data_IF_783562594762
#
_entry.id   IF_783562594762
#
_cell.length_a   1.000
_cell.length_b   1.000
_cell.length_c   1.000
_cell.angle_alpha   90.00
_cell.angle_beta   90.00
_cell.angle_gamma   90.00
#
_symmetry.space_group_name_H-M   'P 1'
#
loop_
_entity.id
_entity.type
_entity.pdbx_description
1 polymer ?
#
# COMPACT_ATOMS: atom_id res chain seq x y z
N UNK A 1 14.62 5.45 24.80
CA UNK A 1 15.66 4.92 23.66
C UNK A 1 17.20 4.09 24.64
N UNK A 2 16.90 2.81 24.49
CA UNK A 2 17.59 2.26 25.48
C UNK A 2 18.91 1.84 24.63
N UNK A 3 19.59 2.07 23.66
CA UNK A 3 20.89 2.24 23.17
C UNK A 3 20.32 3.44 21.60
N UNK A 4 21.08 4.51 21.85
CA UNK A 4 21.12 5.54 21.13
C UNK A 4 22.11 5.63 20.28
N UNK A 5 23.61 4.86 20.84
CA UNK A 5 24.87 4.12 19.80
C UNK A 5 23.97 3.36 18.72
N UNK A 6 23.81 2.31 19.09
CA UNK A 6 22.73 1.17 17.91
C UNK A 6 22.15 2.37 16.79
N UNK A 7 20.86 2.79 17.28
CA UNK A 7 20.38 3.39 16.79
C UNK A 7 20.82 4.74 15.84
N UNK A 8 22.12 5.43 16.25
CA UNK A 8 22.85 5.85 15.39
C UNK A 8 23.43 5.18 14.40
N UNK A 9 23.79 4.21 14.59
CA UNK A 9 24.66 3.15 13.22
C UNK A 9 23.59 2.67 12.10
N UNK A 10 22.14 2.29 13.17
CA UNK A 10 21.35 1.99 11.76
C UNK A 10 20.88 3.32 11.09
N UNK A 11 20.69 4.52 11.96
CA UNK A 11 20.44 5.54 10.80
C UNK A 11 21.66 5.86 9.57
N UNK A 12 22.59 5.49 9.94
CA UNK A 12 23.98 6.03 8.97
C UNK A 12 24.29 4.91 7.72
N UNK A 13 23.06 3.32 8.71
CA UNK A 13 23.51 2.59 7.41
C UNK A 13 22.55 2.81 6.26
N UNK A 14 23.84 2.51 5.30
CA UNK A 14 22.82 2.86 3.77
C UNK A 14 22.66 1.59 3.16
N UNK A 15 21.86 1.28 2.86
CA UNK A 15 21.06 0.12 1.38
C UNK A 15 21.73 0.39 0.31
N UNK A 16 21.60 1.75 -0.36
CA UNK A 16 21.58 2.21 -1.86
C UNK A 16 23.26 2.63 -1.81
N UNK A 17 23.76 1.90 -2.59
CA UNK A 17 25.06 1.80 -3.18
C UNK A 17 25.00 3.55 -4.02
N UNK A 18 26.29 4.00 -3.79
CA UNK A 18 26.24 5.27 -4.36
C UNK A 18 27.14 4.78 -6.23
N UNK A 19 26.17 5.61 -7.29
CA UNK A 19 26.39 5.31 -8.24
C UNK A 19 25.44 3.75 -8.83
N UNK A 20 24.84 3.03 -8.25
CA UNK A 20 23.83 2.28 -8.64
C UNK A 20 23.05 2.69 -9.76
N UNK A 21 22.99 2.29 -10.93
CA UNK A 21 21.87 2.72 -11.75
C UNK A 21 20.27 2.31 -11.35
N UNK A 22 20.19 1.00 -10.82
CA UNK A 22 18.90 0.78 -10.15
C UNK A 22 19.09 0.01 -8.73
N UNK A 23 19.23 0.72 -7.59
CA UNK A 23 19.52 0.81 -6.12
C UNK A 23 18.78 -0.09 -5.84
N UNK A 24 18.69 -0.41 -4.17
CA UNK A 24 18.03 -1.57 -3.69
C UNK A 24 16.66 -0.48 -3.48
N UNK A 25 16.68 0.88 -3.17
CA UNK A 25 15.08 1.78 -2.79
C UNK A 25 14.60 1.70 -4.08
N UNK A 26 14.72 1.40 -5.12
CA UNK A 26 14.54 1.52 -6.63
C UNK A 26 13.80 0.32 -7.13
N UNK A 27 14.51 -1.38 -6.39
CA UNK A 27 14.41 -2.02 -6.71
C UNK A 27 12.91 -2.60 -5.74
N UNK A 28 13.35 -2.16 -4.54
CA UNK A 28 12.18 -2.18 -3.63
C UNK A 28 10.59 -1.92 -4.19
N UNK A 29 10.84 -0.34 -4.30
CA UNK A 29 9.68 -0.25 -4.82
C UNK A 29 8.77 -0.34 -6.12
N UNK A 30 9.67 -0.89 -6.68
CA UNK A 30 9.75 -1.95 -8.45
C UNK A 30 8.53 -3.57 -7.90
N UNK A 31 9.32 -3.46 -6.76
CA UNK A 31 8.59 -5.57 -6.98
C UNK A 31 7.97 -5.07 -5.93
N UNK A 32 7.38 -4.37 -5.24
CA UNK A 32 6.17 -3.79 -4.66
C UNK A 32 4.94 -3.19 -5.09
N UNK A 33 5.06 -1.99 -6.44
CA UNK A 33 4.24 -1.46 -7.05
C UNK A 33 4.24 -0.29 -5.89
N UNK A 34 5.03 0.28 -5.17
CA UNK A 34 5.28 1.19 -4.54
C UNK A 34 5.82 2.47 -4.98
N UNK A 35 5.56 3.84 -4.46
CA UNK A 35 6.25 4.94 -5.28
C UNK A 35 7.50 5.01 -4.44
N UNK A 36 8.39 5.43 -5.25
CA UNK A 36 9.88 5.69 -4.70
C UNK A 36 9.74 6.18 -2.95
N UNK A 37 9.20 7.45 -3.08
CA UNK A 37 9.44 8.18 -1.66
C UNK A 37 8.70 7.21 -0.82
N UNK A 38 7.26 6.42 -0.92
CA UNK A 38 7.17 5.22 0.19
C UNK A 38 8.16 4.73 0.29
N UNK A 39 8.61 3.76 -0.88
CA UNK A 39 9.95 2.50 -0.42
C UNK A 39 10.79 3.44 0.53
N UNK A 40 11.36 4.08 0.62
CA UNK A 40 12.15 5.48 1.08
C UNK A 40 11.41 4.93 2.99
N UNK A 41 10.33 5.64 3.41
CA UNK A 41 9.54 5.27 4.49
C UNK A 41 9.11 3.78 4.76
N UNK A 42 9.51 3.08 3.99
CA UNK A 42 9.37 1.84 4.62
C UNK A 42 10.61 1.47 5.05
N UNK A 43 11.82 1.69 4.30
CA UNK A 43 13.19 1.28 4.83
C UNK A 43 13.72 2.23 5.82
N UNK A 44 13.15 3.24 6.40
CA UNK A 44 13.95 4.18 7.16
C UNK A 44 12.89 3.24 8.59
N UNK A 45 11.20 2.63 8.56
CA UNK A 45 10.66 1.74 9.40
C UNK A 45 11.40 0.87 9.45
N UNK A 46 11.94 -0.54 8.68
CA UNK A 46 12.73 -1.40 8.44
C UNK A 46 14.00 -1.01 9.48
N UNK A 47 14.57 0.32 9.36
CA UNK A 47 16.01 0.36 10.49
C UNK A 47 15.47 0.08 11.94
N UNK A 48 14.08 0.85 12.16
CA UNK A 48 13.49 0.76 13.01
C UNK A 48 13.15 -0.25 13.83
N UNK A 49 12.80 -1.14 12.67
CA UNK A 49 12.13 -2.68 13.16
C UNK A 49 13.46 -3.57 13.84
N UNK A 50 14.70 -3.37 13.05
CA UNK A 50 16.06 -4.01 12.86
C UNK A 50 16.47 -3.51 14.58
N UNK A 51 16.40 -2.06 15.04
CA UNK A 51 16.55 -1.46 16.21
C UNK A 51 15.37 -2.05 17.60
N UNK A 52 14.55 -2.19 17.33
CA UNK A 52 13.46 -2.87 18.51
C UNK A 52 13.79 -4.60 18.36
N UNK A 53 14.45 -5.17 17.85
CA UNK A 53 14.76 -6.87 17.61
C UNK A 53 15.69 -6.84 18.27
N UNK A 54 16.94 -5.52 18.61
CA UNK A 54 17.65 -5.81 18.54
C UNK A 54 18.01 -5.15 20.60
N UNK A 55 16.74 -4.42 20.81
CA UNK A 55 16.53 -3.92 22.42
C UNK A 55 15.81 -4.95 22.92
N UNK A 56 14.77 -5.67 22.38
CA UNK A 56 13.54 -6.64 22.69
C UNK A 56 14.46 -7.89 23.34
N UNK A 57 13.63 -7.82 24.24
CA UNK A 57 14.26 -9.34 25.31
C UNK A 57 13.21 -10.20 24.59
N UNK A 58 12.42 -10.00 23.74
CA UNK A 58 11.26 -11.54 23.19
C UNK A 58 11.08 -11.17 21.82
N UNK A 59 10.73 -12.03 20.73
CA UNK A 59 10.56 -11.75 19.48
C UNK A 59 9.32 -10.99 19.37
N UNK A 60 10.15 -10.97 17.94
CA UNK A 60 9.39 -9.23 17.72
C UNK A 60 8.53 -9.91 16.10
N UNK A 61 7.47 -9.29 15.72
CA UNK A 61 6.70 -9.66 14.43
C UNK A 61 6.56 -8.11 13.61
N UNK A 62 7.06 -8.38 12.58
CA UNK A 62 7.06 -6.62 11.34
C UNK A 62 5.83 -6.78 11.16
N UNK A 63 5.40 -5.32 10.39
CA UNK A 63 4.37 -4.95 9.34
C UNK A 63 4.59 -5.90 7.77
N UNK A 64 3.83 -6.11 7.28
CA UNK A 64 4.53 -6.48 5.83
C UNK A 64 4.97 -6.09 4.98
N UNK A 65 5.09 -4.22 5.20
CA UNK A 65 5.75 -3.76 4.46
C UNK A 65 7.15 -3.75 4.74
N UNK A 66 7.37 -4.00 5.72
CA UNK A 66 8.75 -3.83 6.90
C UNK A 66 9.34 -5.21 5.91
N UNK A 67 8.61 -6.35 6.47
CA UNK A 67 8.49 -7.70 6.04
C UNK A 67 9.35 -7.93 4.55
N UNK A 68 8.51 -7.10 3.22
CA UNK A 68 9.34 -6.84 2.18
C UNK A 68 10.56 -6.50 2.00
N UNK A 69 10.69 -5.44 3.04
CA UNK A 69 12.24 -4.59 2.80
C UNK A 69 12.98 -5.57 3.61
N UNK A 70 12.74 -6.64 4.20
CA UNK A 70 13.71 -7.59 5.37
C UNK A 70 14.04 -8.78 4.08
N UNK A 71 13.02 -9.07 3.72
CA UNK A 71 12.94 -10.43 2.27
C UNK A 71 14.11 -9.79 1.34
N UNK A 72 13.36 -8.48 0.96
CA UNK A 72 14.33 -8.21 0.05
C UNK A 72 16.22 -7.54 0.28
N UNK A 73 16.36 -7.67 1.63
CA UNK A 73 17.71 -7.31 1.95
C UNK A 73 18.35 -8.65 2.25
N UNK A 74 17.47 -9.78 3.00
CA UNK A 74 17.97 -10.84 2.79
C UNK A 74 19.04 -11.25 2.10
N UNK A 75 18.23 -11.17 0.26
CA UNK A 75 18.44 -11.26 -0.91
C UNK A 75 20.06 -10.68 -1.69
N UNK A 76 20.32 -9.40 -0.76
CA UNK A 76 21.69 -8.43 -1.14
C UNK A 76 22.86 -9.27 0.31
N UNK A 77 22.93 -10.61 0.13
CA UNK A 77 23.71 -10.63 1.00
C UNK A 77 25.24 -10.45 1.39
N UNK A 78 25.54 -10.00 1.17
CA UNK A 78 27.18 -8.84 1.61
C UNK A 78 26.57 -7.77 2.44
N UNK A 79 25.85 -7.26 1.60
CA UNK A 79 24.90 -6.36 2.58
C UNK A 79 24.10 -6.66 4.06
N UNK A 80 23.73 -7.41 3.58
CA UNK A 80 22.96 -8.07 5.19
C UNK A 80 23.87 -8.89 6.26
N UNK A 81 24.57 -9.90 5.38
CA UNK A 81 25.18 -10.88 6.60
C UNK A 81 26.35 -9.46 6.94
N UNK A 82 27.40 -9.23 6.20
CA UNK A 82 28.98 -8.75 6.62
C UNK A 82 28.56 -7.20 7.24
N UNK A 83 28.10 -6.46 5.94
CA UNK A 83 28.29 -4.89 6.72
C UNK A 83 27.13 -4.37 7.90
N UNK A 84 25.59 -5.50 7.74
CA UNK A 84 24.26 -5.13 8.42
C UNK A 84 24.90 -5.45 9.65
N UNK A 85 24.77 -7.18 9.87
CA UNK A 85 24.63 -8.10 10.98
C UNK A 85 25.96 -8.15 11.77
N UNK A 86 27.25 -8.10 10.66
CA UNK A 86 28.40 -8.12 11.50
C UNK A 86 29.02 -6.59 11.75
N UNK A 87 28.89 -5.71 10.79
CA UNK A 87 29.28 -4.30 11.02
C UNK A 87 29.01 -3.65 12.12
N UNK A 88 27.35 -3.70 12.02
CA UNK A 88 26.12 -2.88 12.35
C UNK A 88 25.51 -3.25 13.67
N UNK A 89 25.16 -4.54 13.83
CA UNK A 89 24.41 -5.32 14.64
C UNK A 89 25.21 -6.16 15.47
N UNK A 90 26.61 -6.71 15.48
CA UNK A 90 27.20 -7.32 15.91
C UNK A 90 26.74 -8.66 16.04
N UNK A 91 26.12 -9.01 15.28
CA UNK A 91 24.82 -10.35 15.97
C UNK A 91 24.13 -10.92 14.44
N UNK A 92 23.83 -12.26 14.06
CA UNK A 92 23.41 -12.52 13.11
C UNK A 92 21.71 -12.60 13.69
N UNK A 93 20.99 -11.90 13.02
CA UNK A 93 19.29 -12.21 12.72
C UNK A 93 18.88 -12.98 11.36
N UNK A 94 18.11 -13.99 12.04
CA UNK A 94 17.58 -14.92 11.37
C UNK A 94 16.35 -14.37 11.12
N UNK A 95 15.72 -14.62 9.76
CA UNK A 95 13.89 -14.66 9.43
C UNK A 95 13.87 -16.04 9.42
N UNK A 96 13.34 -16.40 9.97
CA UNK A 96 12.34 -17.83 10.09
C UNK A 96 11.08 -17.46 9.36
N UNK A 97 10.57 -18.68 8.40
CA UNK A 97 9.42 -18.51 7.87
C UNK A 97 8.09 -19.12 8.81
N UNK A 98 7.07 -18.71 8.97
CA UNK A 98 6.38 -19.35 9.64
C UNK A 98 5.95 -20.84 9.25
N UNK A 99 6.13 -21.68 10.49
CA UNK A 99 5.58 -23.16 10.55
C UNK A 99 4.07 -23.46 10.03
N UNK A 100 3.10 -22.53 10.19
CA UNK A 100 1.76 -22.51 10.14
C UNK A 100 1.38 -22.93 11.78
N UNK A 101 -0.53 -23.08 11.55
CA UNK A 101 -1.22 -23.77 12.81
C UNK A 101 -1.60 -22.07 13.42
N UNK A 102 -2.88 -22.61 14.30
CA UNK A 102 -3.08 -21.46 14.87
C UNK A 102 -2.59 -21.00 16.51
N UNK A 103 -1.90 -21.73 16.50
CA UNK A 103 -0.92 -21.54 17.73
C UNK A 103 -0.08 -20.57 17.72
N UNK A 104 0.48 -20.95 16.77
CA UNK A 104 1.86 -19.74 15.98
C UNK A 104 0.78 -18.43 15.82
N UNK A 105 -0.18 -18.57 14.90
CA UNK A 105 -1.26 -17.51 14.39
C UNK A 105 -1.14 -16.14 15.42
N UNK A 106 -1.89 -17.21 16.72
CA UNK A 106 -2.00 -16.51 18.04
C UNK A 106 -0.62 -15.46 18.49
N UNK A 107 0.44 -16.00 18.59
CA UNK A 107 1.92 -15.56 19.11
C UNK A 107 2.37 -14.71 18.24
N UNK A 108 2.11 -14.51 16.46
CA UNK A 108 2.44 -13.40 15.85
C UNK A 108 1.48 -12.38 15.76
N UNK A 109 0.25 -12.57 16.45
CA UNK A 109 -0.47 -11.20 16.52
C UNK A 109 -0.01 -10.74 18.17
N UNK A 110 0.78 -11.46 19.01
CA UNK A 110 0.80 -11.02 20.09
C UNK A 110 2.46 -10.44 19.90
N UNK A 111 3.01 -10.73 19.20
CA UNK A 111 4.52 -10.21 19.21
C UNK A 111 4.09 -8.83 18.01
N UNK A 112 3.33 -9.04 17.21
CA UNK A 112 3.08 -7.82 16.14
C UNK A 112 2.30 -6.11 17.41
N UNK A 113 1.73 -6.96 18.14
CA UNK A 113 1.12 -5.85 19.28
C UNK A 113 2.58 -5.40 19.79
N UNK A 114 3.47 -6.33 20.56
CA UNK A 114 4.54 -6.02 21.15
C UNK A 114 5.31 -5.27 20.91
N UNK A 115 5.11 -5.38 19.33
CA UNK A 115 6.71 -4.16 18.12
C UNK A 115 5.48 -3.62 18.56
N UNK A 116 4.85 -2.52 18.09
CA UNK A 116 4.08 -1.36 18.13
C UNK A 116 3.86 -0.80 19.27
N UNK A 117 4.17 -1.69 20.36
CA UNK A 117 4.29 -1.26 21.82
C UNK A 117 5.45 -0.74 22.41
N UNK A 118 6.61 -1.58 21.82
CA UNK A 118 7.77 -1.09 21.88
C UNK A 118 8.46 -0.04 21.09
N UNK A 119 7.44 -0.21 19.89
CA UNK A 119 8.29 1.11 19.42
C UNK A 119 7.49 2.61 19.91
N UNK A 120 6.53 2.39 20.49
CA UNK A 120 5.65 3.76 21.22
C UNK A 120 6.99 3.72 21.82
N UNK A 121 7.14 3.07 22.62
CA UNK A 121 7.95 3.10 24.37
C UNK A 121 9.42 4.23 23.57
N UNK A 122 10.11 3.46 22.54
CA UNK A 122 11.64 4.09 22.03
C UNK A 122 11.57 4.99 21.51
N UNK A 123 10.70 5.13 20.68
CA UNK A 123 10.72 6.19 19.71
C UNK A 123 9.75 7.67 19.82
N UNK A 124 8.78 7.69 20.86
CA UNK A 124 8.24 8.34 21.54
C UNK A 124 7.13 9.04 20.62
N UNK A 125 6.92 7.96 19.66
CA UNK A 125 5.66 8.43 18.60
C UNK A 125 5.39 7.28 18.47
N UNK A 126 4.05 7.79 17.68
CA UNK A 126 3.26 6.44 17.26
C UNK A 126 3.55 5.51 15.53
N UNK A 127 3.51 4.19 15.42
CA UNK A 127 4.11 3.88 14.43
C UNK A 127 3.56 4.10 13.26
N UNK A 128 3.74 4.59 11.80
CA UNK A 128 2.76 5.55 10.94
C UNK A 128 1.42 4.33 10.10
N UNK A 129 0.46 4.39 10.46
CA UNK A 129 -0.61 3.25 10.23
C UNK A 129 -0.90 3.04 8.41
N UNK A 130 -0.39 3.43 7.77
CA UNK A 130 0.26 3.12 6.34
C UNK A 130 1.22 1.78 6.40
N UNK A 131 1.76 2.33 7.20
CA UNK A 131 3.09 0.96 7.26
C UNK A 131 2.97 0.14 7.98
N UNK A 132 2.58 0.65 9.48
CA UNK A 132 2.45 -0.53 10.75
C UNK A 132 0.48 -0.38 10.73
N UNK A 133 0.14 -0.79 10.05
CA UNK A 133 -1.37 -1.21 9.98
C UNK A 133 -2.11 -1.89 10.96
N UNK A 134 -3.47 -1.88 11.32
CA UNK A 134 -4.13 -2.66 12.57
C UNK A 134 -3.42 -3.58 12.46
N UNK A 135 -3.97 -5.19 13.56
CA UNK A 135 -3.56 -6.23 13.63
C UNK A 135 -4.71 -7.04 12.42
N UNK A 136 -6.07 -6.74 12.80
CA UNK A 136 -6.89 -6.93 11.55
C UNK A 136 -6.98 -7.06 10.11
N UNK A 137 -5.83 -5.84 9.61
CA UNK A 137 -5.35 -5.59 8.08
C UNK A 137 -4.45 -6.53 8.09
N UNK A 138 -3.45 -6.46 9.01
CA UNK A 138 -2.06 -7.21 8.52
C UNK A 138 -2.11 -8.74 8.81
N UNK A 139 -3.36 -9.28 9.20
CA UNK A 139 -3.40 -10.82 9.27
C UNK A 139 -4.84 -11.07 8.94
N UNK A 140 -5.55 -10.55 8.81
CA UNK A 140 -6.63 -10.62 7.87
C UNK A 140 -6.43 -10.44 6.03
N UNK A 141 -5.18 -9.62 5.59
CA UNK A 141 -5.09 -9.74 4.43
C UNK A 141 -4.06 -10.42 3.70
N UNK A 142 -3.40 -11.19 4.38
CA UNK A 142 -2.15 -11.67 4.42
C UNK A 142 -2.44 -12.74 3.30
N UNK A 143 -3.93 -13.72 3.79
CA UNK A 143 -4.07 -15.03 2.21
C UNK A 143 -4.63 -14.46 0.97
N UNK A 144 -4.51 -12.95 0.94
CA UNK A 144 -5.08 -12.80 -0.50
C UNK A 144 -4.02 -12.43 -1.27
N UNK A 145 -2.81 -11.86 -1.01
CA UNK A 145 -1.62 -11.38 -1.57
C UNK A 145 -1.30 -12.63 -2.20
N UNK A 146 -1.44 -12.41 -3.84
CA UNK A 146 -0.35 -13.36 -4.81
C UNK A 146 -0.15 -13.11 -5.83
N UNK A 147 1.29 -13.54 -5.98
CA UNK A 147 1.83 -13.25 -7.42
C UNK A 147 1.30 -13.45 -8.72
N UNK A 148 0.80 -12.57 -9.57
CA UNK A 148 -0.04 -13.05 -10.59
C UNK A 148 0.80 -12.43 -12.04
N UNK A 149 0.77 -12.84 -12.82
CA UNK A 149 1.26 -12.60 -14.13
C UNK A 149 0.48 -11.48 -14.76
N UNK A 150 0.84 -9.75 -14.91
CA UNK A 150 -0.08 -9.05 -15.33
C UNK A 150 -0.50 -9.35 -17.09
N UNK A 151 0.79 -10.18 -17.54
CA UNK A 151 0.54 -10.40 -18.80
C UNK A 151 -0.40 -11.31 -19.28
N UNK A 152 -0.51 -12.01 -18.56
CA UNK A 152 -2.07 -13.36 -18.70
C UNK A 152 -3.41 -12.60 -18.53
N UNK A 153 -3.61 -11.65 -17.06
CA UNK A 153 -4.74 -11.62 -16.28
C UNK A 153 -5.31 -10.53 -16.20
N UNK A 154 -6.14 -9.66 -16.63
CA UNK A 154 -7.00 -7.89 -16.04
C UNK A 154 -6.87 -7.90 -14.57
N UNK A 155 -6.48 -7.52 -13.91
CA UNK A 155 -6.83 -7.25 -12.62
C UNK A 155 -7.85 -6.00 -12.54
N UNK A 156 -9.27 -6.48 -12.68
CA UNK A 156 -10.13 -5.41 -11.81
C UNK A 156 -10.95 -5.30 -10.42
N UNK A 157 -10.83 -4.35 -9.88
CA UNK A 157 -11.46 -4.38 -8.76
C UNK A 157 -12.84 -4.77 -8.17
N UNK A 158 -12.56 -5.77 -7.45
CA UNK A 158 -14.31 -6.73 -7.28
C UNK A 158 -15.13 -5.31 -7.19
N UNK A 159 -15.08 -4.33 -6.32
CA UNK A 159 -16.25 -3.31 -6.72
C UNK A 159 -16.59 -2.94 -8.00
N UNK A 160 -16.03 -2.67 -8.63
CA UNK A 160 -16.29 -2.09 -10.38
C UNK A 160 -17.01 -3.44 -11.02
N UNK A 161 -16.69 -4.33 -10.84
CA UNK A 161 -17.25 -5.67 -11.56
C UNK A 161 -18.92 -5.83 -10.90
N UNK A 162 -19.05 -6.01 -9.71
CA UNK A 162 -20.10 -5.70 -9.39
C UNK A 162 -21.21 -4.90 -9.32
N UNK A 163 -20.65 -3.23 -9.81
CA UNK A 163 -21.46 -2.28 -10.65
C UNK A 163 -21.71 -2.33 -11.62
N UNK A 164 -20.78 -3.21 -12.74
CA UNK A 164 -20.87 -3.07 -13.95
C UNK A 164 -22.07 -4.17 -14.07
N UNK A 165 -22.32 -5.36 -12.95
CA UNK A 165 -23.14 -6.07 -13.58
C UNK A 165 -24.21 -5.71 -13.36
N UNK A 166 -24.65 -5.01 -12.01
CA UNK A 166 -25.88 -4.38 -11.57
C UNK A 166 -26.44 -3.03 -12.36
N UNK A 167 -25.72 -2.38 -13.04
CA UNK A 167 -26.02 -1.79 -14.00
C UNK A 167 -26.55 -2.44 -15.44
N UNK A 168 -25.75 -3.31 -15.95
CA UNK A 168 -26.07 -4.24 -16.80
C UNK A 168 -27.43 -4.61 -16.95
N UNK A 169 -27.97 -5.47 -15.29
CA UNK A 169 -28.70 -5.79 -15.46
C UNK A 169 -30.22 -5.02 -14.75
N UNK A 170 -29.80 -3.43 -14.44
CA UNK A 170 -31.11 -2.81 -14.48
C UNK A 170 -31.11 -2.17 -15.89
N UNK A 171 -29.87 -1.88 -16.96
CA UNK A 171 -30.27 -1.77 -18.10
C UNK A 171 -31.57 -2.70 -18.75
N UNK A 172 -30.99 -4.04 -18.44
CA UNK A 172 -32.15 -5.16 -18.87
C UNK A 172 -33.64 -5.29 -18.68
N UNK A 173 -33.48 -4.92 -17.17
CA UNK A 173 -34.84 -4.68 -17.14
C UNK A 173 -35.57 -3.26 -17.40
N UNK A 174 -35.21 -2.45 -17.48
CA UNK A 174 -35.71 -1.43 -18.25
C UNK A 174 -36.06 -1.20 -19.59
N UNK A 175 -35.21 -1.96 -20.58
CA UNK A 175 -35.37 -2.59 -21.63
C UNK A 175 -36.51 -3.37 -21.89
N UNK A 176 -36.69 -4.41 -20.96
CA UNK A 176 -37.29 -5.40 -20.89
C UNK A 176 -38.61 -5.31 -21.06
N UNK A 177 -38.68 -4.12 -19.58
CA UNK A 177 -39.75 -3.30 -19.21
C UNK A 177 -40.88 -2.17 -20.44
N UNK A 178 -40.04 -1.92 -21.42
CA UNK A 178 -41.06 -1.03 -22.68
C UNK A 178 -40.79 -1.79 -23.50
N UNK A 179 -41.72 -1.87 -24.09
CA UNK A 179 -42.49 -2.65 -25.12
C UNK A 179 -41.34 -1.67 -26.78
N UNK A 180 -41.19 -2.64 -27.48
CA UNK A 180 -39.92 -2.29 -28.62
C UNK A 180 -40.57 -0.97 -29.25
N UNK A 181 -42.26 -0.89 -29.06
CA UNK A 181 -42.76 -0.22 -30.11
C UNK A 181 -42.29 1.56 -29.08
N UNK A 182 -42.59 1.20 -28.00
CA UNK A 182 -42.77 2.59 -27.03
C UNK A 182 -41.19 3.32 -27.10
N UNK A 183 -40.26 2.50 -27.36
CA UNK A 183 -38.51 2.69 -27.17
C UNK A 183 -38.59 3.78 -28.94
N UNK A 184 -39.15 3.49 -29.76
CA UNK A 184 -38.83 4.15 -31.03
C UNK A 184 -39.88 5.63 -31.17
N UNK A 185 -40.49 5.76 -30.35
CA UNK A 185 -41.36 7.03 -30.20
C UNK A 185 -41.16 8.00 -31.01
N UNK A 186 -41.41 9.43 -32.07
CA UNK A 186 -41.16 10.20 -32.72
C UNK A 186 -40.47 11.02 -30.90
N UNK A 187 -39.51 12.18 -31.01
CA UNK A 187 -39.94 12.60 -30.16
C UNK A 187 -40.47 13.80 -29.09
N UNK A 188 -41.52 14.16 -30.17
CA UNK A 188 -42.86 14.96 -30.06
C UNK A 188 -43.87 14.00 -29.41
N UNK A 189 -44.10 12.81 -29.73
CA UNK A 189 -44.70 11.76 -29.00
C UNK A 189 -44.99 11.56 -27.58
N UNK A 190 -43.65 11.73 -26.67
CA UNK A 190 -43.19 11.91 -25.26
C UNK A 190 -44.10 12.80 -24.50
N UNK A 191 -45.12 12.45 -23.52
CA UNK A 191 -45.18 13.68 -22.63
C UNK A 191 -44.24 14.61 -22.01
N UNK A 192 -44.31 15.48 -21.53
CA UNK A 192 -43.31 16.28 -20.79
C UNK A 192 -42.40 15.34 -19.30
N UNK A 193 -43.17 14.22 -18.68
CA UNK A 193 -42.68 14.06 -17.51
C UNK A 193 -41.47 12.50 -18.36
N UNK A 194 -42.33 11.79 -19.65
CA UNK A 194 -41.60 11.29 -20.02
C UNK A 194 -39.65 11.72 -20.52
N UNK A 195 -39.89 13.08 -20.92
CA UNK A 195 -39.01 13.48 -22.03
C UNK A 195 -37.96 13.67 -20.56
N UNK A 196 -38.58 14.41 -19.39
CA UNK A 196 -37.40 14.77 -17.96
C UNK A 196 -36.91 13.53 -17.68
N UNK A 197 -38.16 12.36 -17.48
CA UNK A 197 -37.60 10.92 -17.06
C UNK A 197 -36.11 10.53 -17.86
N UNK A 198 -36.53 10.96 -19.33
CA UNK A 198 -35.60 10.17 -20.43
C UNK A 198 -34.04 10.97 -20.15
N UNK A 199 -34.37 12.29 -20.30
CA UNK A 199 -32.80 13.72 -20.10
C UNK A 199 -32.27 12.82 -18.68
N UNK A 200 -32.88 12.99 -17.20
CA UNK A 200 -32.28 12.86 -16.18
C UNK A 200 -31.51 11.24 -16.17
N UNK A 201 -32.17 10.42 -16.77
CA UNK A 201 -31.23 8.93 -16.63
C UNK A 201 -29.93 9.11 -17.75
N UNK A 202 -30.12 9.72 -18.83
CA UNK A 202 -29.25 9.94 -19.92
C UNK A 202 -28.21 10.92 -19.11
N UNK A 203 -28.72 12.29 -18.40
CA UNK A 203 -27.23 12.84 -18.10
C UNK A 203 -27.00 11.49 -16.38
N UNK A 204 -27.59 11.35 -15.82
CA UNK A 204 -26.74 10.38 -14.87
C UNK A 204 -26.14 9.11 -15.56
N UNK A 205 -25.93 9.06 -16.77
CA UNK A 205 -25.44 8.03 -17.52
C UNK A 205 -23.94 8.70 -17.87
N UNK A 206 -24.49 9.67 -18.02
CA UNK A 206 -23.45 10.35 -19.20
C UNK A 206 -22.49 10.88 -17.39
N UNK A 207 -22.49 10.90 -16.91
CA UNK A 207 -22.29 12.29 -15.50
C UNK A 207 -21.30 10.41 -14.75
N UNK A 208 -22.47 9.16 -14.68
CA UNK A 208 -21.71 8.09 -14.20
C UNK A 208 -20.54 7.79 -15.15
N UNK A 209 -20.60 7.71 -16.57
CA UNK A 209 -19.40 6.79 -17.31
C UNK A 209 -18.18 7.84 -17.05
N UNK A 210 -18.74 9.73 -16.97
CA UNK A 210 -17.35 10.24 -17.11
C UNK A 210 -16.59 9.66 -15.57
N UNK A 211 -17.25 9.88 -14.16
CA UNK A 211 -16.81 9.68 -13.35
C UNK A 211 -16.23 8.45 -13.40
N UNK A 212 -16.54 7.21 -13.87
CA UNK A 212 -16.21 6.28 -14.01
C UNK A 212 -14.63 6.10 -14.77
N UNK A 213 -14.66 6.59 -15.98
CA UNK A 213 -13.70 7.16 -17.16
C UNK A 213 -12.39 8.03 -15.57
N UNK A 214 -12.52 8.69 -14.91
CA UNK A 214 -11.67 9.72 -14.54
C UNK A 214 -10.89 9.01 -13.16
N UNK A 215 -11.64 7.46 -12.53
CA UNK A 215 -11.00 6.70 -12.12
C UNK A 215 -10.40 5.68 -12.76
N UNK A 216 -10.74 5.11 -14.02
CA UNK A 216 -10.09 4.44 -14.33
C UNK A 216 -8.61 5.22 -15.21
N UNK A 217 -8.85 6.32 -15.54
CA UNK A 217 -7.56 7.37 -16.25
C UNK A 217 -6.69 7.61 -14.82
N UNK A 218 -7.09 7.76 -13.47
CA UNK A 218 -5.88 7.43 -12.64
C UNK A 218 -5.20 6.76 -12.34
N UNK A 219 -6.30 5.52 -12.28
CA UNK A 219 -5.95 3.97 -11.69
C UNK A 219 -4.33 3.55 -12.67
N UNK A 220 -4.57 4.07 -14.25
CA UNK A 220 -3.79 3.80 -15.25
C UNK A 220 -2.40 4.93 -15.03
N UNK A 221 -2.41 6.13 -14.01
CA UNK A 221 -1.78 7.26 -13.95
C UNK A 221 -1.42 8.22 -14.68
N UNK A 222 -2.83 8.42 -15.73
CA UNK A 222 -2.70 9.33 -16.26
C UNK A 222 -3.19 10.54 -16.17
N UNK A 223 -3.80 10.44 -15.24
CA UNK A 223 -4.22 11.78 -14.20
C UNK A 223 -3.71 11.65 -12.87
N UNK A 224 -3.40 12.95 -12.16
CA UNK A 224 -2.87 13.04 -10.91
C UNK A 224 -3.74 12.42 -9.70
N UNK A 225 -3.69 11.56 -8.74
CA UNK A 225 -4.44 11.03 -7.91
C UNK A 225 -4.91 12.09 -6.83
N UNK A 226 -6.54 11.94 -6.76
CA UNK A 226 -7.35 13.28 -5.85
C UNK A 226 -6.72 13.55 -4.59
N UNK A 227 -6.30 15.21 -4.52
CA UNK A 227 -6.13 15.41 -3.23
C UNK A 227 -7.62 15.43 -2.21
N UNK A 228 -7.71 14.25 -1.64
CA UNK A 228 -8.43 14.51 -0.80
C UNK A 228 -8.04 15.54 0.38
N UNK A 229 -8.80 16.20 0.70
CA UNK A 229 -9.07 17.28 1.75
C UNK A 229 -8.39 16.75 3.27
N UNK A 230 -8.48 15.36 3.58
CA UNK A 230 -7.68 14.50 4.19
C UNK A 230 -6.34 14.78 4.49
N UNK A 231 -5.42 14.90 2.98
CA UNK A 231 -3.90 14.74 3.25
C UNK A 231 -3.35 16.11 3.28
N UNK A 232 -3.57 17.03 4.07
CA UNK A 232 -3.34 17.91 4.78
C UNK A 232 -3.02 17.88 5.69
N UNK A 233 -3.28 16.61 6.62
CA UNK A 233 -2.63 16.32 8.16
C UNK A 233 -1.57 14.74 8.10
N UNK A 234 -1.86 14.12 7.00
CA UNK A 234 -0.71 12.91 6.59
C UNK A 234 0.99 13.38 5.82
N UNK A 235 1.03 13.90 6.25
CA UNK A 235 2.65 14.34 5.78
C UNK A 235 3.25 13.39 7.08
N UNK A 236 4.38 12.69 6.62
CA UNK A 236 5.35 11.60 7.17
C UNK A 236 5.99 13.18 7.94
N UNK A 237 5.04 13.17 8.86
CA UNK A 237 5.53 14.37 10.38
C UNK A 237 6.82 13.61 11.16
N UNK A 238 7.41 12.54 10.83
CA UNK A 238 8.65 11.55 11.68
C UNK A 238 9.69 11.90 10.23
N UNK A 239 9.59 12.02 9.10
CA UNK A 239 10.98 12.10 8.64
C UNK A 239 11.62 13.51 9.06
N UNK A 240 12.36 13.90 9.68
CA UNK A 240 12.74 15.25 10.21
C UNK A 240 14.37 14.92 9.47
N UNK A 241 14.44 15.47 8.40
CA UNK A 241 15.89 15.55 8.19
C UNK A 241 16.58 15.07 6.70
N UNK A 242 15.80 14.97 5.76
CA UNK A 242 16.66 14.72 4.57
C UNK A 242 16.47 16.18 3.78
N UNK A 243 17.35 16.90 4.47
CA UNK A 243 17.78 18.45 3.53
C UNK A 243 18.77 17.50 2.54
N UNK A 244 18.17 17.10 1.40
CA UNK A 244 19.07 17.29 0.07
C UNK A 244 18.81 19.01 -0.38
N UNK A 245 20.34 19.66 -0.21
CA UNK A 245 20.86 20.58 -0.81
C UNK A 245 21.25 20.56 -2.27
N UNK A 246 20.06 20.98 -3.21
CA UNK A 246 20.07 21.02 -4.57
C UNK A 246 21.44 22.20 -4.99
N UNK A 247 22.37 21.77 -5.28
CA UNK A 247 22.73 22.80 -5.58
C UNK A 247 23.10 22.47 -7.42
N UNK A 248 22.00 23.25 -8.22
CA UNK A 248 22.58 23.71 -9.82
C UNK A 248 23.42 23.99 -9.46
N UNK A 249 24.07 23.23 -10.65
CA UNK A 249 25.19 23.42 -12.19
C UNK A 249 25.48 22.37 -13.15
#
# INVERSE_FOLDING_TARGET
>A
MLDSKLWKKLQNFEMDVAGDAFPFSKRLARDNNWSYKYALCVIEEYKKFLYLMMVSPSPMTPSDQVDQVWHLHLVYTQSYWIDLCGGVLGRELHHNPTKGGEAQSHSFKSYYAATKALYKQEFQEEPPADIWPDEKVRFGEAPFYKRVSLARYWLLPRFQIGQVFAFSLLALIITGCVSSDELFKPWDEYSSNERAIIFFLGAFIVIYVYVALIKFLRQLGILPPRKDKKDSAGGCTGCGGCFFGGDDD
#
